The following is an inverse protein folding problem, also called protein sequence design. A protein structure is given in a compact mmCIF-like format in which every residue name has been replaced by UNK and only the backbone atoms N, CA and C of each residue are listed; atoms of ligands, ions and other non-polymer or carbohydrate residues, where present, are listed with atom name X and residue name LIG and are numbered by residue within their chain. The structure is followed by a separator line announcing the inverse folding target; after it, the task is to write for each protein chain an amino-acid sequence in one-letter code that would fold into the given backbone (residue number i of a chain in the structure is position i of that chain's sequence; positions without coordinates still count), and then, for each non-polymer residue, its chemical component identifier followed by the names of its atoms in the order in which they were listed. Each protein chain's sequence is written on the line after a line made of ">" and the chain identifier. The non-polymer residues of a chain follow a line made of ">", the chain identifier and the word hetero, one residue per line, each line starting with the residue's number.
data_IF_401582799723
#
_entry.id   IF_401582799723
#
_cell.length_a   1.000
_cell.length_b   1.000
_cell.length_c   1.000
_cell.angle_alpha   90.00
_cell.angle_beta   90.00
_cell.angle_gamma   90.00
#
_symmetry.space_group_name_H-M   'P 1'
#
loop_
_entity.id
_entity.type
_entity.pdbx_description
1 polymer ?
#
# COMPACT_ATOMS: atom_id res chain seq x y z
N UNK A 1 11.31 9.90 64.25
CA UNK A 1 12.71 9.51 64.74
C UNK A 1 13.75 8.59 64.41
N UNK A 2 14.60 9.14 64.19
CA UNK A 2 15.71 7.87 63.71
C UNK A 2 15.64 6.99 62.81
N UNK A 3 16.24 7.92 61.74
CA UNK A 3 17.08 7.44 60.69
C UNK A 3 17.56 5.62 60.63
N UNK A 4 17.58 5.34 59.61
CA UNK A 4 19.13 4.65 59.11
C UNK A 4 18.92 4.59 57.31
N UNK A 5 19.94 5.06 56.61
CA UNK A 5 20.24 4.52 55.55
C UNK A 5 21.22 3.25 55.62
N UNK A 6 21.51 2.52 54.49
CA UNK A 6 22.20 1.80 54.06
C UNK A 6 22.68 1.28 52.75
N UNK A 7 23.96 2.36 52.13
CA UNK A 7 24.60 2.06 50.64
C UNK A 7 25.19 1.15 50.72
N UNK A 8 24.72 0.75 49.16
CA UNK A 8 25.79 -0.96 49.04
C UNK A 8 26.38 -0.28 47.85
N UNK A 9 27.51 -0.35 47.60
CA UNK A 9 28.39 0.05 46.14
C UNK A 9 28.09 -0.98 45.18
N UNK A 10 28.16 -1.26 44.02
CA UNK A 10 27.73 -2.10 43.04
C UNK A 10 29.38 -1.64 42.10
N UNK A 11 30.25 -2.29 41.87
CA UNK A 11 31.68 -2.68 41.39
C UNK A 11 31.58 -2.61 40.02
N UNK A 12 32.10 -2.07 39.25
CA UNK A 12 32.27 -1.73 37.55
C UNK A 12 33.48 -2.69 37.51
N UNK A 13 33.39 -3.76 36.79
CA UNK A 13 34.36 -4.77 36.48
C UNK A 13 34.48 -4.55 34.56
N UNK A 14 35.91 -3.90 33.89
CA UNK A 14 36.21 -3.55 32.88
C UNK A 14 37.20 -5.06 33.01
N UNK A 15 36.72 -5.78 31.56
CA UNK A 15 37.55 -6.84 31.46
C UNK A 15 37.49 -7.12 30.02
N UNK A 16 38.28 -6.69 29.05
CA UNK A 16 39.15 -7.25 27.67
C UNK A 16 38.07 -7.65 26.43
N UNK A 17 38.76 -7.91 25.23
CA UNK A 17 39.68 -8.20 24.46
C UNK A 17 40.00 -7.70 23.19
N UNK A 18 40.94 -6.83 22.53
CA UNK A 18 41.04 -7.10 21.19
C UNK A 18 41.57 -7.63 20.96
N UNK A 19 41.03 -8.81 19.58
CA UNK A 19 41.64 -9.81 19.08
C UNK A 19 41.70 -9.22 17.41
N UNK A 20 42.92 -9.09 16.75
CA UNK A 20 43.33 -8.60 15.29
C UNK A 20 43.76 -10.03 14.78
N UNK A 21 43.06 -10.29 13.41
CA UNK A 21 43.68 -10.97 12.95
C UNK A 21 43.64 -10.78 11.23
N UNK A 22 44.73 -10.29 10.73
CA UNK A 22 45.15 -9.58 9.20
C UNK A 22 44.94 -11.33 8.48
N UNK A 23 44.67 -11.79 7.41
CA UNK A 23 44.92 -12.76 6.53
C UNK A 23 44.54 -11.56 5.11
N UNK A 24 45.79 -11.37 4.44
CA UNK A 24 46.12 -10.88 3.40
C UNK A 24 45.66 -11.94 2.47
N UNK A 25 45.11 -11.16 0.98
CA UNK A 25 45.24 -11.88 -0.17
C UNK A 25 44.51 -11.07 -1.55
N UNK A 26 45.73 -10.44 -2.01
CA UNK A 26 45.54 -10.12 -3.52
C UNK A 26 45.71 -10.69 -4.79
N UNK A 27 44.80 -10.59 -5.30
CA UNK A 27 44.59 -11.23 -6.39
C UNK A 27 44.89 -9.47 -7.60
N UNK A 28 45.58 -9.92 -8.55
CA UNK A 28 46.05 -8.87 -9.40
C UNK A 28 45.34 -9.07 -10.82
N UNK A 29 45.17 -8.00 -11.63
CA UNK A 29 44.66 -7.83 -12.53
C UNK A 29 45.53 -8.52 -13.48
N UNK A 30 44.80 -9.22 -14.93
CA UNK A 30 45.45 -9.75 -16.12
C UNK A 30 44.59 -8.75 -16.93
N UNK A 31 45.25 -7.89 -17.97
CA UNK A 31 44.75 -7.53 -19.36
C UNK A 31 45.20 -8.62 -20.23
N UNK A 32 44.84 -8.59 -21.29
CA UNK A 32 44.69 -9.12 -22.54
C UNK A 32 43.75 -9.16 -23.58
N UNK A 33 44.54 -7.80 -24.49
CA UNK A 33 44.04 -7.26 -25.73
C UNK A 33 43.28 -8.79 -27.13
N UNK A 34 42.27 -8.43 -27.68
CA UNK A 34 42.09 -8.83 -29.34
C UNK A 34 41.03 -8.06 -30.00
N UNK A 35 41.19 -7.38 -30.66
CA UNK A 35 40.29 -6.28 -31.81
C UNK A 35 39.79 -6.43 -32.67
N UNK A 36 39.05 -5.82 -33.22
CA UNK A 36 38.48 -6.15 -34.76
C UNK A 36 37.71 -4.69 -34.94
N UNK A 37 37.97 -3.71 -35.86
CA UNK A 37 37.87 -3.41 -37.19
C UNK A 37 36.44 -3.23 -37.53
N UNK A 38 36.00 -2.18 -37.36
CA UNK A 38 36.34 -1.13 -38.56
C UNK A 38 35.23 -1.47 -39.64
N UNK A 39 34.40 -0.43 -39.73
CA UNK A 39 33.66 0.07 -41.21
C UNK A 39 32.90 1.53 -41.11
N UNK A 40 33.48 2.32 -41.39
CA UNK A 40 32.80 3.37 -41.72
C UNK A 40 32.38 3.23 -43.38
N UNK A 41 31.26 3.89 -43.43
CA UNK A 41 30.36 4.88 -44.39
C UNK A 41 29.98 6.02 -44.19
N UNK A 42 29.86 7.39 -44.23
CA UNK A 42 29.21 8.30 -44.67
C UNK A 42 29.06 8.07 -46.07
N UNK A 43 27.96 8.99 -46.79
CA UNK A 43 28.24 10.51 -47.10
C UNK A 43 26.99 11.31 -46.46
N UNK A 44 27.72 12.43 -45.60
CA UNK A 44 27.00 14.36 -46.20
C UNK A 44 26.25 14.19 -47.00
N UNK A 45 25.90 15.90 -47.12
CA UNK A 45 24.70 16.94 -46.35
C UNK A 45 23.88 17.95 -47.78
N UNK A 46 23.19 18.21 -47.03
CA UNK A 46 22.69 19.34 -47.41
C UNK A 46 20.96 19.30 -48.51
N UNK A 47 20.45 20.11 -47.99
CA UNK A 47 19.97 21.57 -48.67
C UNK A 47 18.25 21.42 -48.28
N UNK A 48 18.43 23.24 -47.50
CA UNK A 48 16.96 23.85 -46.96
C UNK A 48 16.29 24.56 -48.54
N UNK A 49 14.83 24.33 -48.45
CA UNK A 49 14.10 25.25 -49.02
C UNK A 49 12.60 25.31 -48.22
N UNK A 50 11.92 25.81 -47.93
CA UNK A 50 10.65 26.69 -47.71
C UNK A 50 9.96 27.05 -49.20
N UNK A 51 8.77 26.72 -49.30
CA UNK A 51 7.65 27.73 -49.37
C UNK A 51 6.42 27.01 -49.51
N UNK A 52 5.14 27.67 -49.02
CA UNK A 52 3.90 28.03 -49.35
C UNK A 52 3.06 27.35 -50.60
N UNK A 53 2.14 26.94 -50.46
CA UNK A 53 0.91 27.48 -51.49
C UNK A 53 -0.41 26.63 -50.65
N UNK A 54 -1.00 27.19 -50.44
CA UNK A 54 -2.82 26.94 -50.53
C UNK A 54 -3.66 27.47 -51.79
N UNK A 55 -4.35 27.16 -52.86
CA UNK A 55 -5.78 27.05 -52.15
C UNK A 55 -6.46 26.57 -53.03
N UNK A 56 -8.34 26.50 -52.31
CA UNK A 56 -9.27 26.38 -53.13
C UNK A 56 -9.99 25.18 -52.76
N UNK A 57 -11.25 25.23 -51.41
CA UNK A 57 -12.68 25.89 -51.70
C UNK A 57 -13.68 24.47 -52.26
N UNK A 58 -14.25 23.80 -51.55
CA UNK A 58 -15.89 23.46 -51.95
C UNK A 58 -16.65 22.43 -50.98
N UNK A 59 -17.76 23.55 -50.27
CA UNK A 59 -18.86 22.38 -50.03
C UNK A 59 -19.98 22.27 -50.19
N UNK A 60 -20.69 21.75 -49.07
CA UNK A 60 -22.24 21.33 -49.07
C UNK A 60 -22.32 19.88 -49.11
N UNK A 61 -22.97 19.31 -48.31
CA UNK A 61 -24.27 19.55 -47.61
C UNK A 61 -24.74 18.02 -47.51
N UNK A 62 -26.38 18.02 -46.78
CA UNK A 62 -27.60 17.14 -46.36
C UNK A 62 -27.14 16.16 -45.04
N UNK A 63 -27.70 16.39 -44.04
CA UNK A 63 -29.17 16.30 -43.93
C UNK A 63 -30.13 15.19 -43.83
N UNK A 64 -30.73 14.53 -43.08
CA UNK A 64 -31.74 13.32 -42.62
C UNK A 64 -32.10 12.29 -42.43
N UNK A 65 -32.21 11.37 -41.68
CA UNK A 65 -33.34 11.64 -40.67
C UNK A 65 -33.49 10.59 -39.63
N UNK A 66 -34.39 11.12 -38.53
CA UNK A 66 -35.70 10.12 -38.00
C UNK A 66 -35.95 8.99 -38.21
N UNK A 67 -36.73 8.37 -36.93
CA UNK A 67 -37.40 7.39 -36.46
C UNK A 67 -36.54 6.19 -36.48
N UNK A 68 -37.07 5.32 -35.54
CA UNK A 68 -38.40 5.55 -34.79
C UNK A 68 -37.98 4.17 -33.79
N UNK A 69 -39.53 4.54 -32.39
CA UNK A 69 -39.54 3.84 -31.02
C UNK A 69 -39.51 2.45 -31.09
N UNK A 70 -39.02 2.14 -29.80
CA UNK A 70 -39.86 1.02 -29.51
C UNK A 70 -39.43 -1.02 -29.22
N UNK A 71 -39.03 -1.00 -27.88
CA UNK A 71 -39.35 -2.63 -27.43
C UNK A 71 -38.79 -2.81 -25.54
N UNK A 72 -40.12 -3.31 -25.24
CA UNK A 72 -39.45 -3.70 -23.93
C UNK A 72 -39.42 -5.28 -23.83
N UNK A 73 -38.33 -5.81 -22.89
CA UNK A 73 -38.87 -6.90 -22.43
C UNK A 73 -37.52 -7.88 -22.71
N UNK A 74 -37.32 -9.08 -21.55
CA UNK A 74 -36.63 -9.81 -21.41
C UNK A 74 -35.66 -10.70 -20.48
N UNK A 75 -36.40 -10.96 -19.61
CA UNK A 75 -35.81 -11.73 -18.42
C UNK A 75 -35.16 -13.49 -18.90
N UNK A 76 -34.26 -13.44 -18.49
CA UNK A 76 -33.74 -15.11 -18.16
C UNK A 76 -32.35 -15.28 -19.31
N UNK A 77 -31.79 -15.69 -18.25
CA UNK A 77 -30.60 -16.64 -18.74
C UNK A 77 -29.11 -17.17 -18.32
N UNK A 78 -29.52 -17.67 -17.14
CA UNK A 78 -29.01 -18.76 -16.65
C UNK A 78 -27.58 -19.52 -17.77
N UNK A 79 -26.46 -19.98 -17.32
CA UNK A 79 -25.98 -20.83 -18.28
C UNK A 79 -24.24 -20.64 -18.20
N UNK A 80 -23.31 -21.08 -17.84
CA UNK A 80 -21.72 -20.98 -17.98
C UNK A 80 -22.10 -22.26 -19.26
N UNK A 81 -21.57 -22.03 -20.71
CA UNK A 81 -20.60 -23.30 -21.14
C UNK A 81 -19.46 -22.40 -21.40
N UNK A 82 -18.11 -22.87 -21.59
CA UNK A 82 -16.88 -22.77 -21.71
C UNK A 82 -16.65 -23.52 -23.67
N UNK A 83 -15.63 -22.73 -23.80
CA UNK A 83 -15.67 -22.75 -25.60
C UNK A 83 -13.85 -22.49 -25.67
N UNK A 84 -12.84 -22.91 -25.58
CA UNK A 84 -11.61 -23.32 -26.34
C UNK A 84 -11.65 -23.29 -27.38
N UNK A 85 -11.17 -22.34 -27.84
CA UNK A 85 -10.32 -22.14 -29.19
C UNK A 85 -8.94 -21.44 -29.71
N UNK A 86 -7.87 -22.13 -30.18
CA UNK A 86 -6.62 -21.02 -30.14
C UNK A 86 -7.04 -20.04 -31.37
N UNK A 87 -5.83 -19.16 -31.23
CA UNK A 87 -5.99 -18.14 -32.32
C UNK A 87 -4.86 -16.87 -31.66
N UNK A 88 -4.21 -17.00 -31.76
CA UNK A 88 -2.97 -15.48 -32.00
C UNK A 88 -3.09 -14.46 -32.32
N UNK A 89 -2.64 -13.59 -30.87
CA UNK A 89 -1.50 -12.41 -31.45
C UNK A 89 -2.29 -11.40 -31.80
N UNK A 90 -2.56 -10.35 -30.70
CA UNK A 90 -2.81 -8.91 -31.07
C UNK A 90 -2.83 -8.31 -29.14
N UNK A 91 -1.23 -7.37 -29.13
CA UNK A 91 -1.31 -6.13 -28.31
C UNK A 91 -2.68 -5.36 -28.21
N UNK A 92 -3.35 -5.47 -27.18
CA UNK A 92 -4.57 -4.23 -26.63
C UNK A 92 -4.56 -4.65 -25.35
N UNK A 93 -4.34 -3.96 -24.46
CA UNK A 93 -4.89 -3.99 -22.81
C UNK A 93 -6.58 -4.07 -22.90
N UNK A 94 -6.81 -5.32 -22.82
CA UNK A 94 -8.33 -5.34 -22.03
C UNK A 94 -7.74 -5.11 -20.85
N UNK A 95 -8.73 -4.30 -20.38
CA UNK A 95 -9.48 -3.56 -19.39
C UNK A 95 -9.61 -5.09 -18.19
N UNK A 96 -8.62 -5.17 -16.97
CA UNK A 96 -8.67 -6.33 -16.16
C UNK A 96 -10.37 -6.44 -15.99
N UNK A 97 -10.67 -7.32 -16.12
CA UNK A 97 -11.98 -7.57 -15.69
C UNK A 97 -12.24 -7.55 -14.55
N UNK A 98 -13.04 -6.66 -13.83
CA UNK A 98 -13.57 -6.30 -12.67
C UNK A 98 -14.32 -7.38 -12.18
N UNK A 99 -14.12 -8.40 -11.73
CA UNK A 99 -14.67 -9.53 -10.83
C UNK A 99 -15.34 -9.14 -9.50
N UNK A 100 -14.91 -7.64 -9.59
CA UNK A 100 -15.56 -7.10 -7.96
C UNK A 100 -16.88 -7.07 -7.69
N UNK A 101 -17.16 -7.89 -6.72
CA UNK A 101 -18.73 -7.80 -6.65
C UNK A 101 -19.18 -6.70 -6.39
N UNK A 102 -20.69 -6.36 -6.50
CA UNK A 102 -21.70 -4.77 -6.28
C UNK A 102 -21.02 -4.18 -5.36
N UNK A 103 -20.94 -2.81 -5.18
CA UNK A 103 -20.30 -2.07 -4.36
C UNK A 103 -21.39 -2.04 -2.65
N UNK A 104 -21.08 -2.89 -1.83
CA UNK A 104 -21.31 -2.89 -0.19
C UNK A 104 -21.25 -2.20 0.88
N UNK A 105 -21.09 -0.85 0.46
CA UNK A 105 -20.09 0.06 1.51
C UNK A 105 -21.00 1.62 1.83
N UNK A 106 -21.97 1.42 1.10
CA UNK A 106 -22.68 2.74 1.27
C UNK A 106 -23.06 2.49 3.12
N UNK A 107 -23.77 4.17 3.14
CA UNK A 107 -23.84 3.96 4.57
C UNK A 107 -23.15 3.50 5.77
N UNK A 108 -21.90 3.43 5.42
CA UNK A 108 -20.91 3.29 6.68
C UNK A 108 -20.58 4.12 7.39
N UNK A 109 -20.46 4.14 8.37
CA UNK A 109 -20.00 5.07 9.69
C UNK A 109 -18.40 5.63 10.25
N UNK A 110 -18.16 6.82 10.12
CA UNK A 110 -16.98 6.72 10.87
C UNK A 110 -16.18 5.79 11.66
N UNK A 111 -16.88 5.62 12.97
CA UNK A 111 -16.40 4.94 13.88
C UNK A 111 -16.77 3.62 13.69
N UNK A 112 -17.41 2.69 12.66
CA UNK A 112 -18.05 1.32 12.58
C UNK A 112 -16.93 0.40 13.62
N UNK A 113 -17.25 -0.19 14.38
CA UNK A 113 -16.52 -0.93 14.82
C UNK A 113 -16.17 -2.73 14.40
N UNK A 114 -17.55 -3.02 13.38
CA UNK A 114 -17.48 -4.01 13.08
C UNK A 114 -16.79 -4.28 11.52
N UNK A 115 -15.37 -5.26 12.09
CA UNK A 115 -14.39 -5.70 11.14
C UNK A 115 -14.93 -6.15 9.97
N UNK A 116 -16.02 -6.24 9.62
CA UNK A 116 -16.78 -6.92 8.29
C UNK A 116 -17.08 -5.67 7.52
N UNK A 117 -17.81 -4.44 8.51
CA UNK A 117 -17.97 -3.22 7.57
C UNK A 117 -16.68 -2.44 7.23
N UNK A 118 -15.20 -2.66 7.77
CA UNK A 118 -14.37 -2.34 7.55
C UNK A 118 -13.59 -3.31 6.37
N UNK A 119 -13.79 -4.33 5.91
CA UNK A 119 -13.77 -5.12 4.80
C UNK A 119 -14.67 -4.95 3.34
N UNK A 120 -15.32 -4.63 3.86
CA UNK A 120 -16.54 -3.74 2.65
C UNK A 120 -15.75 -2.45 2.54
N UNK A 121 -15.45 -1.59 3.15
CA UNK A 121 -15.02 -0.60 2.86
C UNK A 121 -13.69 -0.35 1.96
N UNK A 122 -13.12 -1.51 1.58
CA UNK A 122 -11.88 -2.06 1.01
C UNK A 122 -12.35 -2.98 -0.30
N UNK A 123 -14.08 -3.02 -0.92
CA UNK A 123 -14.58 -3.98 -1.88
C UNK A 123 -14.50 -5.04 -1.34
N UNK A 124 -14.44 -5.74 -0.06
CA UNK A 124 -14.70 -7.02 -0.08
C UNK A 124 -15.85 -7.40 0.43
N UNK A 125 -16.69 -7.51 -0.44
CA UNK A 125 -18.06 -7.56 -0.03
C UNK A 125 -19.04 -8.99 -0.04
N UNK A 126 -18.32 -9.64 -1.02
CA UNK A 126 -19.09 -11.32 -0.52
C UNK A 126 -18.44 -11.89 0.44
N UNK A 127 -19.52 -12.68 0.63
CA UNK A 127 -19.12 -13.79 2.02
C UNK A 127 -19.39 -15.16 0.96
N UNK A 128 -18.38 -15.85 2.22
CA UNK A 128 -17.85 -17.60 1.36
C UNK A 128 -19.22 -18.26 2.76
N UNK A 129 -20.03 -18.84 1.59
CA UNK A 129 -21.12 -19.07 2.69
C UNK A 129 -20.87 -20.68 2.95
N UNK A 130 -19.94 -20.94 2.74
CA UNK A 130 -19.26 -22.91 2.70
C UNK A 130 -18.26 -22.70 1.72
N UNK A 131 -17.36 -24.16 2.02
CA UNK A 131 -16.26 -24.51 1.33
C UNK A 131 -16.56 -24.56 -0.33
N UNK A 132 -17.05 -23.74 -0.72
CA UNK A 132 -17.35 -23.82 -2.15
C UNK A 132 -17.91 -22.47 -2.57
N UNK A 133 -17.77 -21.67 -2.17
CA UNK A 133 -18.46 -20.60 -2.21
C UNK A 133 -16.97 -19.42 -2.06
N UNK A 134 -16.70 -18.61 -2.65
CA UNK A 134 -15.52 -17.85 -2.47
C UNK A 134 -16.49 -16.22 -2.07
N UNK A 135 -15.28 -15.83 -1.41
CA UNK A 135 -15.37 -14.21 -0.64
C UNK A 135 -14.90 -14.51 0.60
N UNK A 136 -15.22 -13.45 1.72
CA UNK A 136 -14.72 -13.31 2.70
C UNK A 136 -15.37 -14.42 3.84
N UNK A 137 -14.10 -14.93 4.54
CA UNK A 137 -14.41 -15.79 5.36
C UNK A 137 -14.81 -15.37 6.71
N UNK A 138 -13.95 -14.42 7.30
CA UNK A 138 -13.63 -13.50 8.14
C UNK A 138 -12.99 -12.24 8.33
N UNK A 139 -13.12 -11.68 9.30
CA UNK A 139 -13.01 -10.30 9.75
C UNK A 139 -12.69 -9.95 11.08
N UNK A 140 -10.98 -9.99 11.00
CA UNK A 140 -11.16 -9.46 12.72
C UNK A 140 -10.20 -7.76 12.98
N UNK A 141 -10.34 -7.32 13.63
CA UNK A 141 -9.39 -6.56 14.19
C UNK A 141 -8.33 -7.06 15.05
N UNK A 142 -7.21 -6.73 15.35
CA UNK A 142 -6.03 -7.38 15.79
C UNK A 142 -4.91 -6.50 15.68
N UNK A 143 -3.67 -6.59 16.92
CA UNK A 143 -2.57 -6.20 16.48
C UNK A 143 -1.52 -6.17 15.22
N UNK A 144 -0.83 -5.48 15.12
CA UNK A 144 0.14 -6.24 14.02
C UNK A 144 0.95 -7.43 13.92
N UNK A 145 0.76 -7.85 14.75
CA UNK A 145 1.42 -8.87 15.19
C UNK A 145 0.71 -10.22 15.29
N UNK A 146 -0.64 -9.62 14.98
CA UNK A 146 -2.08 -10.98 15.48
C UNK A 146 -2.70 -10.92 16.57
N UNK A 147 -1.89 -10.85 17.40
CA UNK A 147 -2.32 -10.67 19.07
C UNK A 147 -3.39 -10.33 19.25
N UNK A 148 -4.86 -10.44 20.35
CA UNK A 148 -6.05 -9.75 20.62
C UNK A 148 -5.37 -8.05 21.48
N UNK A 149 -6.78 -7.53 21.22
CA UNK A 149 -6.72 -6.03 21.66
C UNK A 149 -6.19 -6.05 23.29
N UNK A 150 -5.74 -5.38 23.97
CA UNK A 150 -4.75 -5.35 25.35
C UNK A 150 -6.26 -4.98 26.01
N UNK A 151 -6.90 -6.18 26.94
CA UNK A 151 -7.47 -5.40 27.88
C UNK A 151 -7.67 -3.93 28.15
N UNK A 152 -8.43 -3.22 28.61
CA UNK A 152 -8.61 -1.83 29.28
C UNK A 152 -8.53 -1.09 28.16
N UNK A 153 -7.98 -1.23 26.56
CA UNK A 153 -7.13 -0.03 25.53
C UNK A 153 -8.09 -0.10 24.88
N UNK A 154 -9.45 -0.79 24.60
CA UNK A 154 -10.42 -1.20 23.27
C UNK A 154 -10.94 0.63 23.02
N UNK A 155 -11.09 1.34 23.92
CA UNK A 155 -11.66 2.53 23.22
C UNK A 155 -10.63 3.33 22.25
N UNK A 156 -9.09 3.51 23.22
CA UNK A 156 -8.15 4.19 22.64
C UNK A 156 -7.95 3.27 21.17
N UNK A 157 -7.75 1.83 21.27
CA UNK A 157 -7.38 0.97 19.85
C UNK A 157 -8.51 1.61 18.66
N UNK A 158 -9.88 1.66 19.25
CA UNK A 158 -11.03 1.87 18.02
C UNK A 158 -10.79 3.55 17.64
N UNK A 159 -10.49 4.38 18.24
CA UNK A 159 -9.44 5.57 17.74
C UNK A 159 -8.97 5.41 16.51
N UNK A 160 -7.62 4.48 16.48
CA UNK A 160 -7.00 3.83 15.24
C UNK A 160 -6.96 3.28 14.14
N UNK A 161 -8.90 3.18 14.56
CA UNK A 161 -9.21 3.15 12.79
C UNK A 161 -10.39 3.87 12.54
N UNK A 162 -10.80 4.19 10.94
CA UNK A 162 -11.90 5.06 10.57
C UNK A 162 -12.48 4.59 9.06
N UNK A 163 -13.71 5.08 8.87
CA UNK A 163 -14.34 4.41 7.47
C UNK A 163 -14.89 6.13 7.12
N UNK A 164 -13.89 6.58 5.92
CA UNK A 164 -14.13 7.64 5.49
C UNK A 164 -14.99 7.69 4.59
N UNK A 165 -15.90 8.94 4.05
CA UNK A 165 -16.95 9.54 2.57
C UNK A 165 -15.37 10.22 1.39
N UNK A 166 -14.66 10.87 2.06
CA UNK A 166 -13.24 11.13 1.59
C UNK A 166 -12.15 11.00 2.76
N UNK A 167 -11.02 11.16 2.51
CA UNK A 167 -9.57 12.23 3.34
C UNK A 167 -9.34 13.30 2.52
N UNK A 168 -9.81 14.28 3.62
CA UNK A 168 -9.58 15.48 2.78
C UNK A 168 -10.71 15.55 1.22
N UNK A 169 -10.83 16.79 1.07
CA UNK A 169 -11.69 17.36 -0.47
C UNK A 169 -10.60 16.75 -1.68
N UNK A 170 -9.44 16.30 -1.41
CA UNK A 170 -8.26 15.94 -2.71
C UNK A 170 -8.43 14.15 -2.57
N UNK A 171 -8.63 13.98 -2.06
CA UNK A 171 -8.70 12.18 -1.69
C UNK A 171 -9.96 11.61 -1.71
N UNK A 172 -10.78 11.61 -2.89
CA UNK A 172 -11.95 10.38 -2.83
C UNK A 172 -11.67 9.09 -2.26
N UNK A 173 -12.65 8.36 -2.42
CA UNK A 173 -12.65 6.64 -2.75
C UNK A 173 -11.90 6.52 -4.06
N UNK A 174 -11.06 5.22 -3.94
CA UNK A 174 -10.61 4.63 -5.31
C UNK A 174 -12.11 3.80 -5.90
N UNK A 175 -12.65 3.26 -5.15
CA UNK A 175 -13.90 2.78 -5.59
C UNK A 175 -14.95 2.77 -4.06
N UNK A 176 -15.94 2.44 -4.47
CA UNK A 176 -17.23 2.48 -3.79
C UNK A 176 -17.48 3.77 -3.30
N UNK A 177 -18.01 3.67 -2.19
CA UNK A 177 -18.65 5.24 -1.18
C UNK A 177 -17.21 5.16 -0.04
N UNK A 178 -16.76 4.57 0.44
CA UNK A 178 -15.72 4.44 1.38
C UNK A 178 -13.93 4.14 1.26
N UNK A 179 -13.61 4.70 2.27
CA UNK A 179 -11.97 4.47 2.14
C UNK A 179 -12.44 3.83 3.79
N UNK A 180 -10.87 2.47 4.03
CA UNK A 180 -10.81 2.52 5.26
C UNK A 180 -9.45 3.47 5.29
N UNK A 181 -9.16 4.35 6.99
CA UNK A 181 -8.14 4.12 7.52
C UNK A 181 -7.71 3.40 8.49
N UNK A 182 -5.79 3.33 8.75
CA UNK A 182 -5.91 2.78 9.45
C UNK A 182 -4.54 3.56 10.30
N UNK A 183 -4.66 3.93 11.52
CA UNK A 183 -3.63 4.52 12.36
C UNK A 183 -3.03 4.17 13.66
N UNK A 184 -1.57 4.91 13.76
CA UNK A 184 -0.90 4.25 14.95
C UNK A 184 -1.46 5.57 16.06
N UNK A 185 -1.94 6.17 15.82
CA UNK A 185 -2.98 7.76 16.33
C UNK A 185 -4.67 7.91 15.85
N UNK A 186 -4.81 8.84 15.82
CA UNK A 186 -6.15 8.82 15.47
C UNK A 186 -6.54 8.84 14.54
N UNK A 187 -7.77 7.97 13.67
CA UNK A 187 -7.80 7.85 12.37
C UNK A 187 -9.09 8.62 12.31
N UNK A 188 -8.94 10.07 12.34
CA UNK A 188 -9.45 11.31 12.40
C UNK A 188 -9.14 12.32 11.51
N UNK A 189 -9.88 12.83 10.74
CA UNK A 189 -9.74 14.21 9.66
C UNK A 189 -10.09 15.29 11.18
N UNK A 190 -9.46 16.61 10.55
CA UNK A 190 -9.82 17.75 11.64
C UNK A 190 -10.94 17.96 12.11
N UNK A 191 -12.30 17.52 11.25
CA UNK A 191 -13.81 18.33 11.80
C UNK A 191 -14.37 16.76 12.43
N UNK A 192 -13.42 15.83 11.98
CA UNK A 192 -14.45 14.44 12.43
C UNK A 192 -14.02 14.81 14.02
N UNK A 193 -15.02 13.60 14.95
CA UNK A 193 -15.17 13.47 16.55
C UNK A 193 -14.01 12.63 16.92
N UNK A 194 -13.50 13.06 17.86
CA UNK A 194 -11.58 12.31 18.54
C UNK A 194 -10.83 12.65 17.65
N UNK A 195 -10.38 13.68 16.57
CA UNK A 195 -9.82 14.03 16.27
C UNK A 195 -8.40 14.79 17.30
N UNK A 196 -7.28 14.34 16.84
CA UNK A 196 -6.22 14.72 17.33
C UNK A 196 -4.99 14.70 16.29
N UNK A 197 -4.23 15.70 15.97
CA UNK A 197 -3.43 16.39 15.22
C UNK A 197 -1.76 15.36 15.21
N UNK A 198 -1.95 15.09 13.62
CA UNK A 198 -1.10 13.96 14.01
C UNK A 198 0.92 14.04 14.31
N UNK A 199 1.17 15.54 14.32
CA UNK A 199 2.06 16.12 14.61
C UNK A 199 2.36 16.22 16.00
N UNK A 200 1.37 16.26 16.86
CA UNK A 200 1.02 16.71 18.09
C UNK A 200 0.85 15.16 18.87
N UNK A 201 0.39 13.90 18.27
CA UNK A 201 0.12 12.71 18.25
C UNK A 201 -1.05 12.24 19.09
N UNK A 202 -1.41 10.99 18.77
CA UNK A 202 -2.77 10.13 19.63
C UNK A 202 -2.03 9.05 20.23
N UNK A 203 -1.11 9.03 21.91
CA UNK A 203 -0.20 8.26 22.13
C UNK A 203 -1.76 7.02 22.36
N UNK A 204 -1.92 5.71 22.02
CA UNK A 204 -2.82 5.09 22.58
C UNK A 204 -2.78 4.02 23.90
N UNK A 205 -1.36 4.07 24.48
CA UNK A 205 -1.03 3.58 25.53
C UNK A 205 -0.33 1.97 25.75
N UNK A 206 -0.09 1.54 24.52
CA UNK A 206 0.21 0.10 24.39
C UNK A 206 1.49 -0.39 23.27
N UNK A 207 1.82 -1.08 23.81
CA UNK A 207 3.00 -1.70 22.89
C UNK A 207 2.17 -3.25 22.48
N UNK A 208 2.95 -3.61 21.12
CA UNK A 208 2.89 -5.25 21.07
C UNK A 208 4.36 -5.42 19.99
N UNK A 209 4.13 -6.87 20.41
CA UNK A 209 5.53 -7.00 19.40
C UNK A 209 5.55 -6.87 17.82
N UNK A 210 6.69 -6.57 16.85
CA UNK A 210 6.73 -6.40 15.66
C UNK A 210 6.14 -7.95 15.12
N UNK A 211 5.19 -7.44 13.68
CA UNK A 211 5.09 -8.60 12.88
C UNK A 211 6.11 -9.54 12.55
N UNK A 212 6.02 -10.72 12.59
CA UNK A 212 6.58 -11.52 11.79
C UNK A 212 7.47 -11.02 10.29
N UNK A 213 8.79 -11.32 11.19
CA UNK A 213 10.30 -10.98 9.91
C UNK A 213 10.34 -9.52 10.13
N UNK A 214 9.59 -9.22 11.11
CA UNK A 214 10.55 -7.43 11.96
C UNK A 214 10.80 -7.39 13.19
N UNK A 215 11.79 -6.00 13.47
CA UNK A 215 11.82 -5.04 12.50
C UNK A 215 12.86 -5.43 11.28
N UNK A 216 12.78 -4.25 10.60
CA UNK A 216 13.94 -5.09 9.12
C UNK A 216 14.24 -3.23 9.34
N UNK A 217 15.81 -3.74 8.82
CA UNK A 217 16.56 -2.35 8.10
C UNK A 217 15.61 -1.96 6.63
N UNK A 218 15.72 -0.39 6.37
CA UNK A 218 15.48 0.31 5.29
C UNK A 218 16.73 0.18 4.38
N UNK A 219 16.91 -0.47 3.41
CA UNK A 219 18.01 -0.23 2.55
C UNK A 219 18.32 1.27 2.32
N UNK A 220 17.54 1.75 2.27
CA UNK A 220 17.93 3.59 2.11
C UNK A 220 18.77 4.30 3.11
N UNK A 221 18.13 3.31 4.48
CA UNK A 221 19.01 3.96 5.53
C UNK A 221 19.52 2.92 6.25
N UNK A 222 21.00 2.57 5.87
CA UNK A 222 21.83 1.30 6.47
C UNK A 222 21.90 1.47 8.11
N UNK A 223 21.94 0.72 8.61
CA UNK A 223 22.45 0.40 10.46
C UNK A 223 21.11 1.19 10.84
N UNK A 224 19.82 2.01 9.99
CA UNK A 224 18.74 2.03 11.18
C UNK A 224 18.02 0.89 11.13
N UNK A 225 17.76 0.98 12.20
CA UNK A 225 16.93 -0.16 12.75
C UNK A 225 15.34 0.24 13.79
N UNK A 226 14.62 0.50 13.23
CA UNK A 226 13.61 1.23 14.32
C UNK A 226 13.00 0.18 15.57
N UNK A 227 12.88 0.83 16.56
CA UNK A 227 12.70 0.24 18.14
C UNK A 227 11.48 -0.65 17.91
N UNK A 228 11.18 -0.54 19.43
CA UNK A 228 9.88 -1.48 20.16
C UNK A 228 8.48 -1.06 19.05
N UNK A 229 7.32 -1.97 18.85
CA UNK A 229 6.13 -0.97 18.00
C UNK A 229 5.22 -0.80 19.20
N UNK A 230 4.51 0.67 18.80
CA UNK A 230 3.42 1.16 20.00
C UNK A 230 2.54 1.18 19.07
N UNK A 231 1.40 1.25 19.82
CA UNK A 231 0.40 1.62 19.49
C UNK A 231 -0.61 1.23 18.01
N UNK A 232 0.08 -0.37 17.55
CA UNK A 232 -0.33 -0.81 16.37
C UNK A 232 -2.01 -1.17 16.21
N UNK A 233 -2.27 -1.18 15.18
CA UNK A 233 -3.91 -1.46 14.73
C UNK A 233 -3.64 -2.36 13.61
N UNK A 234 -4.92 -3.17 13.65
CA UNK A 234 -4.58 -3.67 12.20
C UNK A 234 -5.97 -4.84 11.40
N UNK A 235 -6.39 -4.28 10.55
CA UNK A 235 -7.61 -5.55 10.10
C UNK A 235 -6.83 -6.20 9.34
N UNK A 236 -7.68 -8.00 9.89
CA UNK A 236 -7.03 -9.28 9.40
C UNK A 236 -8.32 -9.52 8.94
N UNK A 237 -8.35 -9.92 7.18
CA UNK A 237 -9.05 -10.60 6.80
C UNK A 237 -8.87 -12.27 6.50
N UNK A 238 -9.47 -13.05 6.57
CA UNK A 238 -9.52 -14.17 5.95
C UNK A 238 -10.29 -14.26 4.27
N UNK A 239 -9.97 -15.12 3.09
CA UNK A 239 -10.75 -14.96 1.92
C UNK A 239 -10.70 -16.23 1.40
N UNK A 240 -11.38 -16.65 0.75
CA UNK A 240 -11.25 -17.78 -0.23
C UNK A 240 -11.30 -16.88 -1.98
N UNK A 241 -10.38 -17.50 -2.73
CA UNK A 241 -10.19 -16.69 -3.89
C UNK A 241 -11.37 -17.68 -5.08
N UNK A 242 -11.78 -16.50 -5.74
CA UNK A 242 -12.49 -17.61 -6.93
C UNK A 242 -11.51 -18.20 -7.61
N UNK A 243 -12.34 -19.24 -8.05
CA UNK A 243 -11.63 -20.29 -8.92
C UNK A 243 -11.12 -19.75 -10.17
N UNK A 244 -11.25 -18.54 -10.58
CA UNK A 244 -10.75 -17.79 -12.15
C UNK A 244 -9.45 -16.91 -11.76
N UNK A 245 -9.29 -16.58 -10.39
CA UNK A 245 -8.21 -15.62 -9.86
C UNK A 245 -6.89 -16.39 -9.97
N UNK A 246 -6.39 -15.55 -9.96
CA UNK A 246 -4.63 -15.61 -10.92
C UNK A 246 -3.54 -14.48 -9.42
N UNK A 247 -4.29 -13.80 -8.96
CA UNK A 247 -3.93 -12.61 -8.02
C UNK A 247 -5.05 -11.77 -7.42
N UNK A 248 -4.46 -11.30 -6.79
CA UNK A 248 -5.62 -9.48 -6.55
C UNK A 248 -4.39 -8.35 -6.52
N UNK A 249 -4.96 -7.26 -6.45
CA UNK A 249 -4.60 -5.98 -6.12
C UNK A 249 -5.43 -4.94 -4.63
N UNK A 250 -4.51 -4.28 -4.23
CA UNK A 250 -5.96 -3.56 -3.37
C UNK A 250 -4.91 -1.84 -3.43
N UNK A 251 -5.38 -0.74 -3.51
CA UNK A 251 -4.73 0.54 -3.28
C UNK A 251 -4.78 1.02 -1.60
N UNK A 252 -3.26 1.47 -1.66
CA UNK A 252 -2.81 2.14 0.27
C UNK A 252 -2.98 3.42 -0.97
N UNK A 253 -2.46 4.57 0.46
CA UNK A 253 -1.63 5.77 0.51
C UNK A 253 -1.80 6.21 2.32
N UNK A 254 -0.31 5.86 1.93
CA UNK A 254 0.06 6.21 3.17
C UNK A 254 0.80 7.71 3.78
N UNK A 255 0.37 8.11 5.17
CA UNK A 255 0.59 9.37 5.34
C UNK A 255 1.52 9.55 6.86
N UNK A 256 2.34 10.40 6.71
CA UNK A 256 3.19 10.40 8.43
C UNK A 256 3.49 11.63 8.58
N UNK A 257 3.57 11.87 9.85
CA UNK A 257 3.54 13.43 10.29
C UNK A 257 5.80 12.89 10.75
N UNK A 258 6.22 12.03 10.41
CA UNK A 258 7.43 12.32 10.36
C UNK A 258 8.07 12.69 9.58
N UNK A 259 7.25 12.84 8.28
CA UNK A 259 8.19 13.72 6.91
C UNK A 259 8.09 14.84 7.18
N UNK A 260 9.59 15.24 6.48
CA UNK A 260 10.89 15.26 6.05
C UNK A 260 11.65 15.05 7.57
N UNK A 261 11.36 15.51 8.25
CA UNK A 261 12.18 15.44 9.74
C UNK A 261 13.03 14.73 10.22
N UNK A 262 11.97 13.22 10.44
CA UNK A 262 12.46 12.09 10.45
C UNK A 262 12.87 10.78 9.78
N UNK A 263 13.20 11.10 8.86
CA UNK A 263 14.26 9.98 8.10
C UNK A 263 14.77 9.34 8.21
N UNK A 264 15.14 8.23 8.13
CA UNK A 264 16.35 7.67 8.16
C UNK A 264 16.50 7.93 10.46
N UNK A 265 15.72 7.64 11.16
CA UNK A 265 16.07 7.31 12.26
C UNK A 265 15.26 6.59 12.85
N UNK A 266 15.28 6.15 14.52
CA UNK A 266 14.75 4.36 14.78
C UNK A 266 13.17 4.70 15.08
N UNK A 267 12.72 5.98 14.92
CA UNK A 267 11.24 6.35 15.49
C UNK A 267 10.39 5.84 13.69
N UNK A 268 10.91 5.41 12.91
CA UNK A 268 10.20 5.44 11.40
C UNK A 268 8.49 4.52 11.58
N UNK A 269 7.91 5.02 11.58
CA UNK A 269 6.19 4.13 11.54
C UNK A 269 6.24 3.52 10.34
N UNK A 270 5.68 2.40 10.19
CA UNK A 270 5.26 1.74 9.16
C UNK A 270 3.59 1.17 9.29
N UNK A 271 3.71 1.12 7.45
CA UNK A 271 2.55 0.13 6.85
C UNK A 271 2.92 -1.16 6.60
N UNK A 272 2.26 -2.56 6.83
CA UNK A 272 3.12 -3.74 6.64
C UNK A 272 1.44 -4.41 5.73
N UNK A 273 1.54 -4.68 4.31
CA UNK A 273 0.84 -5.57 4.62
C UNK A 273 1.14 -7.44 4.87
N UNK A 274 0.54 -8.22 5.52
CA UNK A 274 1.20 -9.63 5.39
C UNK A 274 0.27 -10.69 4.85
N UNK A 275 0.51 -11.19 3.68
CA UNK A 275 -0.19 -12.13 3.01
C UNK A 275 0.36 -13.59 4.12
N UNK A 276 -0.69 -14.60 4.46
CA UNK A 276 -0.27 -15.77 4.49
C UNK A 276 -1.35 -16.84 3.91
N UNK A 277 -0.45 -18.11 3.50
CA UNK A 277 0.40 -18.38 3.36
C UNK A 277 1.89 -17.34 2.77
N UNK A 278 2.86 -17.54 3.57
CA UNK A 278 3.76 -16.00 2.16
C UNK A 278 4.23 -16.71 0.85
N UNK A 279 3.83 -15.35 0.03
CA UNK A 279 4.14 -15.61 -1.01
C UNK A 279 4.96 -16.55 -1.73
N UNK A 280 5.26 -17.21 -2.72
CA UNK A 280 6.82 -17.42 -3.49
C UNK A 280 7.42 -15.72 -3.43
N UNK A 281 8.61 -16.01 -3.09
CA UNK A 281 9.47 -14.59 -3.61
C UNK A 281 9.82 -13.68 -2.01
N UNK A 282 8.54 -13.84 -1.37
CA UNK A 282 8.48 -13.41 0.06
C UNK A 282 9.36 -14.11 1.22
N UNK A 283 9.91 -13.72 1.93
CA UNK A 283 10.92 -14.12 3.16
C UNK A 283 9.60 -14.28 4.58
N UNK A 284 8.67 -12.90 4.38
CA UNK A 284 8.14 -12.75 5.79
C UNK A 284 6.85 -12.21 5.40
N UNK A 285 6.22 -12.40 4.05
CA UNK A 285 4.71 -12.54 3.92
C UNK A 285 4.33 -10.88 3.72
N UNK A 286 5.50 -10.14 4.23
CA UNK A 286 4.89 -8.44 3.52
C UNK A 286 4.93 -8.65 1.99
N UNK A 287 3.80 -8.12 1.47
CA UNK A 287 3.96 -7.13 0.11
C UNK A 287 3.37 -6.14 -0.27
N UNK A 288 3.49 -5.19 0.53
CA UNK A 288 3.41 -3.92 0.42
C UNK A 288 5.27 -2.89 0.42
N UNK A 289 5.85 -2.50 -0.62
CA UNK A 289 7.03 -2.25 -0.40
C UNK A 289 7.71 -1.63 -1.45
N UNK A 290 8.54 -0.82 -2.04
CA UNK A 290 9.04 -0.24 -3.01
C UNK A 290 10.45 -0.93 -4.01
N UNK A 291 10.48 -0.85 -4.89
CA UNK A 291 10.98 -1.61 -5.75
C UNK A 291 12.82 -1.50 -5.08
N UNK A 292 13.16 -0.83 -4.04
CA UNK A 292 14.33 -1.06 -3.22
C UNK A 292 13.92 -1.66 -1.95
N UNK A 293 13.23 -2.33 -2.18
CA UNK A 293 12.71 -3.20 -0.42
C UNK A 293 12.82 -2.75 0.89
N UNK A 294 12.28 -0.80 0.78
CA UNK A 294 11.91 -0.49 1.70
C UNK A 294 10.52 -0.83 2.16
N UNK A 295 10.08 -1.17 3.25
CA UNK A 295 8.77 -1.42 3.40
C UNK A 295 7.92 0.37 3.70
N UNK A 296 6.69 0.56 3.44
CA UNK A 296 6.14 1.40 3.59
C UNK A 296 5.88 2.21 4.63
N UNK A 297 6.73 3.20 4.57
CA UNK A 297 7.29 4.39 5.75
C UNK A 297 7.86 5.69 5.05
N UNK A 298 8.26 6.56 6.25
CA UNK A 298 8.99 8.10 6.07
C UNK A 298 10.24 7.59 5.35
N UNK A 299 10.79 6.75 4.83
CA UNK A 299 11.86 6.34 4.13
C UNK A 299 11.60 5.62 3.01
N UNK A 300 10.50 5.64 2.20
CA UNK A 300 9.88 5.01 1.51
C UNK A 300 9.78 6.05 0.06
N UNK A 301 10.94 5.45 -0.62
CA UNK A 301 11.01 6.48 -2.57
C UNK A 301 9.17 7.14 -2.76
N UNK A 302 8.33 6.43 -2.35
CA UNK A 302 6.91 7.20 -2.80
C UNK A 302 6.53 8.25 -2.52
N UNK A 303 7.32 8.90 -1.18
CA UNK A 303 7.11 9.87 -0.15
C UNK A 303 6.90 11.07 -1.18
N UNK A 304 6.52 11.30 -2.04
CA UNK A 304 5.67 12.43 -3.39
C UNK A 304 4.92 13.23 -3.20
N UNK A 305 4.29 13.11 -1.74
CA UNK A 305 2.97 13.89 -1.61
C UNK A 305 3.36 14.76 -0.60
N UNK A 306 3.98 16.42 -0.72
CA UNK A 306 4.50 17.36 0.38
C UNK A 306 4.54 18.36 -0.03
N UNK A 307 4.83 19.68 0.86
CA UNK A 307 5.06 21.07 0.87
C UNK A 307 6.73 21.04 0.96
N UNK A 308 7.11 20.40 2.02
CA UNK A 308 8.50 20.88 2.34
C UNK A 308 9.21 19.27 2.26
N UNK A 309 10.18 18.89 1.52
CA UNK A 309 10.96 19.76 0.33
C UNK A 309 10.04 19.64 -1.11
N UNK A 310 9.75 20.75 -1.72
CA UNK A 310 8.98 20.35 -3.14
C UNK A 310 8.87 18.82 -3.69
N UNK A 311 7.77 18.45 -3.32
CA UNK A 311 7.48 16.79 -3.61
C UNK A 311 6.76 16.83 -5.23
N UNK A 312 7.29 15.77 -5.74
CA UNK A 312 6.69 15.73 -7.39
C UNK A 312 5.10 15.96 -7.47
N UNK A 313 4.62 15.52 -6.55
CA UNK A 313 2.86 15.62 -6.52
C UNK A 313 2.39 16.95 -5.79
N UNK A 314 3.06 17.74 -5.36
CA UNK A 314 2.77 18.50 -4.71
C UNK A 314 2.04 18.02 -3.25
N UNK A 315 1.49 19.23 -2.31
CA UNK A 315 0.61 19.16 -1.32
C UNK A 315 -0.72 19.07 -1.26
N UNK A 316 -1.54 19.02 -2.80
CA UNK A 316 -2.96 19.04 -3.14
C UNK A 316 -3.66 18.21 -2.07
N UNK A 317 -3.20 17.07 -2.61
CA UNK A 317 -3.95 16.13 -1.31
C UNK A 317 -3.32 15.76 0.24
N UNK A 318 -2.94 16.85 0.42
CA UNK A 318 -2.85 16.96 2.60
C UNK A 318 -3.73 17.91 3.01
N UNK A 319 -4.71 18.63 2.01
CA UNK A 319 -5.76 19.55 2.48
C UNK A 319 -6.87 18.99 3.37
N UNK A 320 -7.09 19.24 4.15
CA UNK A 320 -8.43 19.06 5.10
C UNK A 320 -7.67 17.15 5.76
N UNK A 321 -6.60 17.12 5.48
CA UNK A 321 -6.41 15.87 6.14
C UNK A 321 -5.70 15.61 7.71
N UNK A 322 -5.27 16.69 8.31
CA UNK A 322 -4.65 16.99 9.49
C UNK A 322 -3.34 16.98 8.79
N UNK A 323 -2.74 16.28 7.91
CA UNK A 323 -1.31 16.10 7.41
C UNK A 323 -0.46 17.09 6.20
N UNK A 324 -1.17 18.56 6.27
CA UNK A 324 -0.67 19.73 5.54
C UNK A 324 0.75 19.97 5.35
N UNK A 325 1.70 19.47 6.44
CA UNK A 325 2.87 19.71 6.98
C UNK A 325 3.73 18.88 6.97
N UNK A 326 3.54 17.57 7.02
CA UNK A 326 4.10 16.68 6.79
C UNK A 326 4.12 15.92 5.32
N UNK A 327 4.25 14.35 5.44
CA UNK A 327 4.17 13.99 4.07
C UNK A 327 3.64 12.50 3.77
N UNK A 328 3.14 12.43 2.06
CA UNK A 328 2.56 11.58 2.21
C UNK A 328 2.82 10.42 0.84
N UNK A 329 2.64 9.57 0.59
CA UNK A 329 2.93 8.36 -0.57
C UNK A 329 2.03 9.27 -1.94
N UNK A 330 0.85 9.34 -1.94
CA UNK A 330 -0.05 9.41 -3.19
C UNK A 330 -0.61 7.69 -3.13
N UNK A 331 -1.63 7.56 -4.04
CA UNK A 331 -2.17 6.13 -4.23
C UNK A 331 -0.80 4.97 -4.72
N UNK A 332 -0.76 3.94 -4.55
CA UNK A 332 0.29 3.16 -4.87
C UNK A 332 -1.05 2.25 -4.82
N UNK A 333 -0.75 1.11 -5.85
CA UNK A 333 -1.10 -0.55 -5.68
C UNK A 333 -0.23 -1.72 -5.58
N UNK A 334 -0.61 -2.45 -4.62
CA UNK A 334 -0.26 -3.27 -4.26
C UNK A 334 -0.50 -4.64 -4.97
N UNK A 335 0.01 -5.88 -5.88
CA UNK A 335 -0.80 -6.89 -5.76
C UNK A 335 -0.10 -8.17 -5.47
N UNK A 336 -0.45 -9.36 -5.41
CA UNK A 336 0.12 -10.39 -5.14
C UNK A 336 -0.62 -11.65 -6.11
N UNK A 337 0.49 -12.67 -6.28
CA UNK A 337 -0.17 -13.97 -6.87
C UNK A 337 -1.31 -14.79 -5.77
N UNK A 338 -1.69 -15.39 -6.39
CA UNK A 338 -2.55 -15.85 -5.56
C UNK A 338 -3.55 -17.15 -6.70
N UNK A 339 -3.51 -18.90 -5.95
CA UNK A 339 -4.79 -19.74 -7.23
C UNK A 339 -5.55 -19.32 -6.92
N UNK A 340 -6.72 -19.57 -7.60
CA UNK A 340 -8.08 -20.09 -7.57
C UNK A 340 -8.55 -20.75 -6.87
N UNK A 341 -9.32 -20.35 -5.25
CA UNK A 341 -10.04 -21.16 -4.89
C UNK A 341 -9.20 -21.74 -3.29
N UNK A 342 -7.96 -21.03 -3.17
CA UNK A 342 -6.83 -20.83 -2.13
C UNK A 342 -7.70 -19.88 -1.01
N UNK A 343 -7.34 -20.70 0.12
CA UNK A 343 -7.60 -19.59 1.36
C UNK A 343 -6.41 -19.12 2.35
N UNK A 344 -6.69 -17.95 2.32
CA UNK A 344 -5.44 -16.96 2.94
C UNK A 344 -6.06 -16.28 3.44
N UNK A 345 -4.96 -15.66 4.24
CA UNK A 345 -4.90 -14.42 5.50
C UNK A 345 -4.12 -13.10 5.09
N UNK A 346 -5.40 -11.88 4.76
CA UNK A 346 -4.32 -10.48 4.43
C UNK A 346 -4.33 -9.71 5.66
N UNK A 347 -3.53 -9.74 6.09
CA UNK A 347 -3.27 -8.19 7.74
C UNK A 347 -2.73 -6.49 7.18
N UNK A 348 -3.81 -5.83 7.01
CA UNK A 348 -3.34 -4.66 6.55
C UNK A 348 -3.25 -4.14 7.73
N UNK A 349 -1.64 -3.44 8.32
CA UNK A 349 -1.82 -2.92 9.68
C UNK A 349 -0.47 -1.53 9.64
N UNK A 350 -0.94 -0.42 10.24
CA UNK A 350 -0.09 0.78 10.38
C UNK A 350 0.33 0.43 12.18
N UNK A 351 1.57 0.86 12.52
CA UNK A 351 2.02 0.87 13.64
C UNK A 351 3.18 2.02 13.78
N UNK A 352 3.34 2.34 15.35
CA UNK A 352 4.46 3.18 15.17
C UNK A 352 5.60 2.38 16.05
N UNK A 353 6.69 2.85 15.68
CA UNK A 353 8.10 2.27 15.94
C UNK A 353 8.78 3.47 16.76
N UNK A 354 9.04 2.64 18.03
CA UNK A 354 10.22 3.13 19.12
C UNK A 354 10.31 4.26 19.69
N UNK A 355 8.69 5.19 19.55
CA UNK A 355 7.66 6.13 20.09
C UNK A 355 6.24 6.17 20.18
N UNK A 356 5.78 7.05 20.44
CA UNK A 356 4.13 7.23 20.37
C UNK A 356 3.84 8.61 20.09
N UNK A 357 4.75 9.36 19.47
CA UNK A 357 4.71 10.70 19.46
C UNK A 357 4.12 11.56 18.07
N UNK A 358 4.68 10.97 17.13
CA UNK A 358 4.23 11.52 16.11
C UNK A 358 3.44 9.86 15.07
N UNK A 359 2.15 11.04 14.89
CA UNK A 359 1.01 9.55 14.41
C UNK A 359 1.53 9.44 12.59
N UNK A 360 1.51 8.56 12.32
CA UNK A 360 1.09 8.03 11.08
C UNK A 360 -0.52 6.98 10.33
N UNK A 361 -0.56 7.53 9.28
CA UNK A 361 -2.20 6.65 9.17
C UNK A 361 -1.90 6.34 7.79
N UNK A 362 -2.46 4.70 7.36
CA UNK A 362 -2.74 4.70 5.82
C UNK A 362 -4.05 4.27 5.24
N UNK A 363 -4.62 4.94 4.47
CA UNK A 363 -6.01 4.40 3.60
C UNK A 363 -5.64 2.94 2.65
N UNK A 364 -6.07 2.15 2.97
CA UNK A 364 -6.92 0.86 2.54
C UNK A 364 -7.75 1.12 1.58
N UNK A 365 -7.83 0.80 0.29
CA UNK A 365 -9.13 0.70 -0.53
C UNK A 365 -9.00 -0.03 -1.44
N UNK A 366 -10.09 -0.41 -2.51
CA UNK A 366 -9.91 -0.91 -3.94
C UNK A 366 -9.22 -2.27 -4.03
N UNK A 367 -10.06 -3.24 -2.94
CA UNK A 367 -9.14 -4.73 -2.79
C UNK A 367 -10.14 -5.15 -4.80
N UNK A 368 -9.70 -6.31 -5.26
CA UNK A 368 -10.17 -6.69 -6.48
C UNK A 368 -9.26 -7.90 -7.04
N UNK A 369 -9.68 -8.88 -7.42
CA UNK A 369 -9.25 -10.00 -8.15
C UNK A 369 -8.46 -9.68 -8.99
N UNK A 370 -7.51 -10.31 -9.65
CA UNK A 370 -7.07 -10.15 -10.87
C UNK A 370 -7.27 -11.45 -11.62
N UNK A 371 -6.86 -11.84 -12.72
CA UNK A 371 -7.05 -12.67 -14.07
C UNK A 371 -5.66 -12.72 -14.41
N UNK A 372 -5.38 -11.43 -14.43
CA UNK A 372 -3.80 -11.27 -15.30
C UNK A 372 -2.80 -12.74 -14.76
N UNK A 373 -2.24 -13.49 -15.63
CA UNK A 373 -1.18 -14.57 -15.20
C UNK A 373 0.42 -13.90 -15.23
N UNK A 374 0.88 -15.07 -14.29
CA UNK A 374 2.26 -14.33 -13.96
C UNK A 374 2.51 -12.74 -12.55
N UNK A 375 0.87 -12.78 -12.05
CA UNK A 375 1.17 -11.77 -11.07
C UNK A 375 2.15 -11.86 -10.44
N UNK A 376 3.34 -10.91 -9.84
CA UNK A 376 3.95 -11.09 -8.78
C UNK A 376 3.77 -10.38 -7.57
N UNK A 377 4.70 -10.40 -6.29
CA UNK A 377 4.17 -9.41 -5.16
C UNK A 377 5.18 -8.12 -5.65
N UNK A 378 4.28 -6.66 -5.60
CA UNK A 378 4.83 -5.65 -5.72
C UNK A 378 3.92 -4.77 -5.29
N UNK A 379 4.58 -3.27 -5.45
CA UNK A 379 3.97 -2.29 -5.01
C UNK A 379 4.59 -0.75 -6.02
N UNK A 380 3.38 -0.28 -6.70
CA UNK A 380 3.65 0.83 -8.17
C UNK A 380 2.51 1.44 -7.63
N UNK A 381 2.80 3.19 -8.53
CA UNK A 381 1.56 4.25 -8.96
C UNK A 381 0.82 3.49 -9.83
N UNK A 382 -0.63 3.65 -9.52
CA UNK A 382 -1.63 3.15 -10.24
C UNK A 382 -1.03 4.07 -11.81
N UNK A 383 -1.43 3.24 -12.86
CA UNK A 383 -1.93 3.66 -13.73
C UNK A 383 -2.51 4.63 -14.05
N UNK A 384 -2.36 6.02 -14.20
CA UNK A 384 -4.01 6.81 -15.17
C UNK A 384 -4.72 6.40 -15.83
#
# INVERSE_FOLDING_TARGET
>A
MHNRLALSTLSLSLASLLALAACGGTVSAGGGDDGDGGTGAAPDPDTSSSSSGTPGTGGSGATGGTGDTGGTGGTGGTGETGGSGPGTGGSGGVPVDDFGPPKCDDNLTLDDADPYNAAKAIEICKTADGPNSWGLIEAKWTLPDGSAIPAGYEANYALGHGIYDSFGPNVPPRKGDRILGLSNGAARRPNDPGYTGPSGGFAKGYTHAAPDGFPKPSPACPGVISGQPYDGVALEVTLRAPNSALGFAFDINYYTAEFPTWTCTTFNDAFVALLSPTPVGQSDGNISFDSLGNIISVNNVFLDVCNQPTCALGAAQLAGTGYENNGATGWLTTTAPINGGDVFTLRFTTYDNGDAILDSATLVDHFRWTTQPNSVVGTFRPME
#
